data_IF_681518625169
#
_entry.id   IF_681518625169
#
_cell.length_a   1.000
_cell.length_b   1.000
_cell.length_c   1.000
_cell.angle_alpha   90.00
_cell.angle_beta   90.00
_cell.angle_gamma   90.00
#
_symmetry.space_group_name_H-M   'P 1'
#
loop_
_entity.id
_entity.type
_entity.pdbx_description
1 polymer ?
#
# COMPACT_ATOMS: atom_id res chain seq x y z
N UNK A 1 6.58 4.51 -8.40
CA UNK A 1 6.07 3.32 -7.02
C UNK A 1 4.83 2.63 -8.34
N UNK A 2 4.23 1.65 -7.89
CA UNK A 2 3.12 1.27 -8.52
C UNK A 2 1.81 0.66 -7.65
N UNK A 3 0.13 1.14 -8.55
CA UNK A 3 -0.52 0.50 -7.16
C UNK A 3 -0.85 -0.59 -6.81
N UNK A 4 -0.54 -1.18 -7.92
CA UNK A 4 -0.21 -3.09 -7.66
C UNK A 4 0.53 -3.76 -8.62
N UNK A 5 0.72 -5.16 -8.35
CA UNK A 5 2.07 -6.09 -9.14
C UNK A 5 2.03 -5.27 -10.66
N UNK A 6 3.14 -4.80 -11.04
CA UNK A 6 3.17 -4.97 -12.50
C UNK A 6 3.20 -3.72 -13.07
N UNK A 7 3.77 -3.27 -14.40
CA UNK A 7 3.86 -2.21 -15.13
C UNK A 7 2.69 -2.12 -15.55
N UNK A 8 1.61 -2.45 -15.70
CA UNK A 8 0.05 -2.04 -16.39
C UNK A 8 -0.59 -1.48 -15.28
N UNK A 9 0.12 -1.47 -14.09
CA UNK A 9 -0.69 -0.75 -12.75
C UNK A 9 -0.52 0.58 -12.99
N UNK A 10 -1.10 1.84 -12.66
CA UNK A 10 -0.91 2.71 -12.20
C UNK A 10 0.29 3.41 -11.39
N UNK A 11 1.05 4.42 -12.08
CA UNK A 11 1.96 4.84 -10.96
C UNK A 11 1.17 5.73 -10.32
N UNK A 12 1.58 5.29 -8.67
CA UNK A 12 1.59 6.44 -7.92
C UNK A 12 2.12 7.27 -7.00
N UNK A 13 3.87 7.16 -7.33
CA UNK A 13 4.81 8.29 -6.83
C UNK A 13 6.17 7.40 -7.39
N UNK A 14 7.01 8.36 -7.12
CA UNK A 14 8.17 8.16 -7.33
C UNK A 14 9.28 7.70 -5.92
N UNK A 15 10.45 6.93 -6.22
CA UNK A 15 10.94 6.40 -5.26
C UNK A 15 12.04 6.95 -5.48
N UNK A 16 12.46 8.19 -5.21
CA UNK A 16 13.90 8.61 -5.89
C UNK A 16 15.66 7.60 -5.07
N UNK A 17 16.87 7.44 -6.16
CA UNK A 17 17.48 7.01 -5.65
C UNK A 17 17.82 8.10 -4.03
N UNK A 18 18.45 7.05 -2.96
CA UNK A 18 18.52 7.37 -1.67
C UNK A 18 17.75 8.24 -1.11
N UNK A 19 16.68 7.95 -1.14
CA UNK A 19 15.30 7.82 -0.63
C UNK A 19 15.41 6.88 0.58
N UNK A 20 14.84 7.26 1.75
CA UNK A 20 14.64 6.19 3.00
C UNK A 20 13.25 5.72 2.23
N UNK A 21 13.14 4.01 2.52
CA UNK A 21 11.75 3.24 2.11
C UNK A 21 11.87 2.57 3.41
N UNK A 22 10.59 2.41 3.67
CA UNK A 22 9.92 1.34 4.83
C UNK A 22 9.12 0.27 3.68
N UNK A 23 9.98 -1.20 3.66
CA UNK A 23 9.76 -2.20 3.42
C UNK A 23 8.71 -3.10 3.91
N UNK A 24 7.69 -4.27 3.46
CA UNK A 24 6.64 -4.51 4.14
C UNK A 24 7.15 -6.23 3.31
N UNK A 25 6.95 -6.08 2.21
CA UNK A 25 6.65 -7.75 2.17
C UNK A 25 7.13 -7.75 0.34
N UNK A 26 7.48 -8.68 -0.25
CA UNK A 26 7.39 -9.17 -1.38
C UNK A 26 6.69 -9.86 -2.35
N UNK A 27 6.14 -9.78 -3.91
CA UNK A 27 5.45 -10.47 -4.58
C UNK A 27 6.07 -10.59 -6.13
N UNK A 28 5.55 -11.44 -6.41
CA UNK A 28 5.72 -12.15 -7.86
C UNK A 28 4.69 -10.98 -8.97
N UNK A 29 5.16 -10.29 -10.38
CA UNK A 29 3.89 -10.66 -11.24
C UNK A 29 3.72 -11.40 -11.96
N UNK A 30 3.36 -11.34 -12.89
CA UNK A 30 2.77 -12.70 -13.97
C UNK A 30 3.39 -12.83 -14.81
N UNK A 31 5.03 -12.26 -14.91
CA UNK A 31 5.99 -12.47 -15.56
C UNK A 31 7.39 -13.05 -14.43
N UNK A 32 6.72 -13.15 -13.40
CA UNK A 32 7.59 -13.97 -12.13
C UNK A 32 8.96 -12.65 -11.71
N UNK A 33 8.68 -11.55 -11.92
CA UNK A 33 9.51 -10.66 -11.40
C UNK A 33 9.61 -10.00 -9.85
N UNK A 34 10.17 -9.84 -9.39
CA UNK A 34 9.82 -9.87 -7.91
C UNK A 34 9.32 -8.07 -7.69
N UNK A 35 8.58 -7.95 -7.17
CA UNK A 35 8.34 -6.67 -6.82
C UNK A 35 7.97 -6.41 -5.25
N UNK A 36 8.58 -5.28 -4.41
CA UNK A 36 8.39 -5.28 -3.02
C UNK A 36 7.76 -4.03 -2.85
N UNK A 37 6.21 -4.57 -1.45
CA UNK A 37 5.28 -3.05 -1.42
C UNK A 37 6.19 -2.59 -0.78
N UNK A 38 6.50 -1.13 -0.57
CA UNK A 38 6.95 -0.22 0.17
C UNK A 38 6.34 1.37 0.43
N UNK A 39 7.17 1.92 1.14
CA UNK A 39 6.40 3.01 1.78
C UNK A 39 7.49 4.49 1.62
N UNK A 40 7.51 5.18 0.33
CA UNK A 40 8.52 6.44 0.37
C UNK A 40 8.18 6.98 1.64
N UNK A 41 9.04 7.20 2.28
CA UNK A 41 9.04 8.14 3.51
C UNK A 41 9.24 10.02 3.19
N UNK A 42 10.20 9.77 2.33
CA UNK A 42 10.51 11.63 2.06
C UNK A 42 9.76 12.44 1.32
N UNK A 43 8.82 11.59 0.25
CA UNK A 43 7.83 12.34 -0.23
C UNK A 43 7.90 12.90 -1.49
N UNK A 44 9.84 13.16 -2.41
CA UNK A 44 10.44 13.83 -2.54
C UNK A 44 9.97 14.21 -3.97
N UNK A 45 8.58 14.21 -4.73
CA UNK A 45 8.07 14.64 -5.97
C UNK A 45 7.38 15.47 -6.00
N UNK A 46 7.43 16.83 -6.21
CA UNK A 46 6.39 18.03 -6.73
C UNK A 46 5.83 18.21 -5.80
N UNK A 47 4.38 17.47 -6.33
CA UNK A 47 3.29 17.44 -5.32
C UNK A 47 3.17 16.54 -3.91
N UNK A 48 3.86 16.52 -2.87
CA UNK A 48 4.67 15.41 -2.20
C UNK A 48 3.92 14.69 -1.45
N UNK A 49 3.61 13.57 -1.10
CA UNK A 49 2.89 13.27 -0.03
C UNK A 49 3.72 11.97 0.41
N UNK A 50 4.61 12.46 1.80
CA UNK A 50 5.26 11.60 2.26
C UNK A 50 4.08 10.16 3.13
N UNK A 51 5.26 9.17 2.77
CA UNK A 51 4.46 7.65 3.36
C UNK A 51 3.98 7.42 1.74
N UNK A 52 4.07 7.68 0.98
CA UNK A 52 3.32 7.09 -0.42
C UNK A 52 3.77 5.85 -0.13
N UNK A 53 2.66 4.64 -0.51
CA UNK A 53 2.60 3.10 -0.12
C UNK A 53 2.44 2.68 -2.13
N UNK A 54 3.42 1.53 -2.40
CA UNK A 54 3.23 0.91 -3.53
C UNK A 54 4.70 -0.07 -3.81
N UNK A 55 3.83 -0.54 -5.17
CA UNK A 55 5.01 -1.29 -5.54
C UNK A 55 5.99 -1.13 -6.44
N UNK A 56 7.64 -1.42 -5.59
CA UNK A 56 9.11 -1.13 -6.33
C UNK A 56 9.43 -2.30 -6.71
N UNK A 57 10.20 -2.72 -8.07
CA UNK A 57 11.04 -3.68 -8.09
C UNK A 57 12.00 -3.83 -7.50
N UNK A 58 12.31 -4.99 -7.12
CA UNK A 58 13.30 -5.62 -6.15
C UNK A 58 14.83 -4.70 -6.75
N UNK A 59 14.77 -4.93 -7.59
CA UNK A 59 16.34 -4.63 -8.64
C UNK A 59 16.35 -3.03 -8.58
N UNK A 60 15.30 -2.29 -7.91
CA UNK A 60 15.60 -0.88 -8.11
C UNK A 60 16.11 -0.34 -6.53
N UNK A 61 16.00 -1.32 -5.63
CA UNK A 61 15.87 -1.05 -3.91
C UNK A 61 17.70 -1.20 -4.01
N UNK A 62 18.26 -0.10 -3.65
CA UNK A 62 19.71 -0.67 -3.16
C UNK A 62 19.71 -1.31 -1.70
N UNK A 63 20.13 -2.65 -1.69
CA UNK A 63 19.98 -3.02 -0.21
C UNK A 63 19.42 -4.35 -0.37
N UNK A 64 19.70 -5.60 0.41
CA UNK A 64 18.83 -7.14 0.39
C UNK A 64 17.71 -6.79 0.63
N UNK A 65 16.24 -7.61 -0.21
CA UNK A 65 15.14 -7.15 -0.22
C UNK A 65 14.94 -8.92 -0.06
N UNK A 66 15.32 -9.68 0.04
CA UNK A 66 15.26 -10.89 -0.17
C UNK A 66 14.41 -11.86 0.94
N UNK A 67 14.83 -11.04 2.04
CA UNK A 67 14.75 -11.56 3.09
C UNK A 67 12.71 -11.53 3.66
N UNK A 68 12.32 -10.45 3.01
CA UNK A 68 10.87 -9.84 3.03
C UNK A 68 9.86 -11.38 3.25
N UNK A 69 9.37 -11.00 3.76
CA UNK A 69 8.06 -12.44 4.08
C UNK A 69 6.98 -12.20 2.11
N UNK A 70 6.93 -13.17 1.77
CA UNK A 70 5.36 -12.92 0.72
C UNK A 70 4.25 -12.25 0.97
N UNK A 71 3.84 -11.16 0.46
CA UNK A 71 2.79 -10.57 1.01
C UNK A 71 1.81 -11.11 1.15
N UNK A 72 1.04 -12.61 0.72
CA UNK A 72 0.13 -13.07 1.36
C UNK A 72 0.55 -13.64 2.62
N UNK A 73 1.72 -13.54 3.30
CA UNK A 73 1.82 -14.29 4.71
C UNK A 73 2.07 -13.04 5.62
N UNK A 74 1.37 -11.75 5.49
CA UNK A 74 1.89 -10.67 6.39
C UNK A 74 0.67 -10.16 6.52
N UNK A 75 0.04 -9.32 7.48
CA UNK A 75 -0.77 -8.33 7.35
C UNK A 75 -2.63 -9.43 8.04
N UNK A 76 -3.51 -8.77 8.12
CA UNK A 76 -4.53 -9.79 8.95
C UNK A 76 -5.54 -8.97 7.48
N UNK A 77 -7.10 -10.17 7.66
CA UNK A 77 -7.91 -9.82 6.92
C UNK A 77 -9.18 -9.17 7.54
N UNK A 78 -8.87 -7.83 6.58
CA UNK A 78 -10.09 -6.95 6.78
C UNK A 78 -11.00 -6.87 5.99
N UNK A 79 -12.19 -6.06 6.35
CA UNK A 79 -13.66 -5.95 5.32
C UNK A 79 -14.02 -4.38 5.69
N UNK A 80 -13.52 -3.67 4.65
CA UNK A 80 -14.35 -2.18 4.60
C UNK A 80 -15.82 -2.26 5.17
N UNK A 81 -16.40 -1.99 6.12
CA UNK A 81 -18.26 -1.50 6.54
C UNK A 81 -19.01 -1.01 4.90
N UNK A 82 -18.29 -0.23 4.38
CA UNK A 82 -18.89 0.50 2.78
C UNK A 82 -17.56 0.77 1.60
N UNK A 83 -17.96 1.10 0.93
CA UNK A 83 -17.29 1.16 -0.47
C UNK A 83 -16.60 2.45 0.23
N UNK A 84 -15.43 2.29 -0.09
CA UNK A 84 -14.30 3.25 0.16
C UNK A 84 -13.60 3.66 -0.48
N UNK A 85 -12.59 4.74 -0.31
CA UNK A 85 -11.46 4.78 -1.58
C UNK A 85 -10.30 4.22 -0.65
N UNK A 86 -9.22 4.23 -2.18
CA UNK A 86 -7.79 3.91 -1.40
C UNK A 86 -6.76 4.82 -1.93
N UNK A 87 -6.38 5.26 -0.82
CA UNK A 87 -5.53 6.33 -1.08
C UNK A 87 -3.74 5.71 -1.17
N UNK A 88 -3.20 7.25 -1.81
CA UNK A 88 -1.69 6.97 -1.96
C UNK A 88 -0.87 6.74 -1.15
N UNK A 89 -1.24 7.65 -0.46
CA UNK A 89 -0.38 8.55 0.79
C UNK A 89 -1.59 8.57 2.11
N UNK A 90 -0.78 8.43 3.51
CA UNK A 90 -1.96 8.55 4.44
C UNK A 90 -2.74 10.53 4.28
N UNK A 91 -3.97 10.42 3.84
CA UNK A 91 -4.74 11.76 4.03
C UNK A 91 -5.67 11.55 2.59
N UNK A 92 -6.96 12.46 3.14
CA UNK A 92 -7.54 12.07 1.43
C UNK A 92 -7.83 13.21 1.05
N UNK A 93 -6.61 13.91 0.58
CA UNK A 93 -6.41 15.09 -0.08
C UNK A 93 -5.14 13.99 -1.34
N UNK A 94 -4.89 13.15 -0.92
CA UNK A 94 -4.04 12.07 -1.37
C UNK A 94 -4.42 11.71 -2.74
N UNK A 95 -3.78 11.09 -4.21
CA UNK A 95 -4.77 10.76 -4.69
C UNK A 95 -5.12 9.07 -4.57
N UNK A 96 -6.18 9.25 -5.15
CA UNK A 96 -7.13 7.98 -5.24
C UNK A 96 -6.90 6.64 -6.14
N UNK A 97 -6.22 5.59 -5.78
CA UNK A 97 -5.59 4.75 -6.68
C UNK A 97 -6.54 3.53 -6.59
N UNK A 98 -7.66 3.28 -5.87
CA UNK A 98 -8.79 2.18 -5.91
C UNK A 98 -10.01 2.50 -4.84
N UNK A 99 -10.82 1.61 -4.88
CA UNK A 99 -11.54 1.40 -4.36
C UNK A 99 -11.47 0.13 -3.15
N UNK A 100 -11.50 0.18 -1.72
CA UNK A 100 -12.26 -1.29 -0.79
C UNK A 100 -13.59 -1.24 -1.12
N UNK A 101 -13.86 -2.51 -1.64
CA UNK A 101 -15.57 -2.72 -2.05
C UNK A 101 -15.74 -3.20 -0.34
N UNK A 102 -17.08 -2.93 -0.11
CA UNK A 102 -18.13 -3.07 1.34
C UNK A 102 -17.90 -4.83 0.55
N UNK A 103 -17.27 -5.20 2.30
CA UNK A 103 -17.18 -6.90 2.45
C UNK A 103 -16.83 -7.70 1.98
N UNK A 104 -15.62 -7.38 1.09
CA UNK A 104 -14.42 -7.70 0.54
C UNK A 104 -13.44 -7.81 1.59
N UNK A 105 -12.06 -8.86 0.99
CA UNK A 105 -10.96 -9.12 2.22
C UNK A 105 -10.24 -8.10 1.09
N UNK A 106 -9.68 -7.18 2.56
CA UNK A 106 -8.57 -6.53 2.56
C UNK A 106 -7.27 -6.92 3.20
N UNK A 107 -6.51 -7.54 2.83
CA UNK A 107 -5.17 -7.71 3.55
C UNK A 107 -4.60 -6.10 4.33
N UNK A 108 -5.67 -6.17 5.86
CA UNK A 108 -4.42 -4.67 6.48
C UNK A 108 -2.96 -5.40 6.88
N UNK A 109 -1.97 -4.46 6.34
CA UNK A 109 -0.80 -4.41 6.62
C UNK A 109 -0.40 -3.59 7.92
N UNK A 110 -0.29 -2.12 8.01
CA UNK A 110 0.09 -1.66 9.37
C UNK A 110 -0.86 -0.49 9.51
N UNK A 111 -0.78 0.63 10.31
CA UNK A 111 -1.45 1.56 10.70
C UNK A 111 -0.29 2.61 10.83
N UNK A 112 -1.35 3.85 10.16
CA UNK A 112 -0.94 5.17 10.35
C UNK A 112 -1.38 6.31 10.89
N UNK A 113 -1.26 7.36 11.25
CA UNK A 113 -2.07 8.70 11.54
C UNK A 113 -1.61 9.84 10.74
N UNK A 114 -2.46 10.10 9.93
CA UNK A 114 -2.23 11.51 9.01
C UNK A 114 -1.99 12.74 10.02
N UNK A 115 -1.67 14.45 9.39
CA UNK A 115 -1.72 15.44 9.67
C UNK A 115 -2.53 15.69 10.70
N UNK A 116 -3.96 15.45 10.69
CA UNK A 116 -5.32 16.03 11.06
C UNK A 116 -5.42 15.08 12.04
N UNK A 117 -4.80 13.81 12.61
CA UNK A 117 -4.91 13.15 13.79
C UNK A 117 -5.82 12.39 13.16
N UNK A 118 -6.23 11.68 12.20
CA UNK A 118 -7.03 10.30 11.17
C UNK A 118 -6.24 9.34 11.31
N UNK A 119 -6.95 8.48 11.75
CA UNK A 119 -5.88 6.75 11.27
C UNK A 119 -6.32 5.90 10.03
N UNK A 120 -5.37 6.21 9.41
CA UNK A 120 -5.39 4.88 8.02
C UNK A 120 -4.74 3.87 8.00
N UNK A 121 -5.52 2.82 7.56
CA UNK A 121 -4.65 1.53 7.07
C UNK A 121 -3.98 1.31 5.82
N UNK A 122 -2.70 1.05 6.30
CA UNK A 122 -1.81 0.22 4.69
C UNK A 122 -2.81 -1.24 4.30
N UNK A 123 -3.49 -1.54 3.12
CA UNK A 123 -3.94 -2.49 2.81
C UNK A 123 -3.64 -3.30 1.69
N UNK A 124 -4.09 -4.18 1.58
CA UNK A 124 -3.73 -4.72 -0.13
C UNK A 124 -5.07 -5.29 -0.32
N UNK A 125 -6.04 -5.12 -1.53
CA UNK A 125 -7.10 -5.26 -1.91
C UNK A 125 -6.89 -6.40 -3.03
N UNK A 126 -7.66 -7.46 -2.48
CA UNK A 126 -7.45 -8.78 -3.18
C UNK A 126 -7.77 -9.40 -4.31
N UNK A 127 -8.88 -8.67 -4.77
CA UNK A 127 -10.44 -9.13 -5.65
C UNK A 127 -9.87 -8.53 -7.35
N UNK A 128 -9.28 -7.20 -7.03
CA UNK A 128 -9.14 -6.48 -8.10
C UNK A 128 -10.14 -5.57 -9.00
N UNK A 129 -11.49 -5.36 -8.10
CA UNK A 129 -12.43 -4.69 -9.09
C UNK A 129 -12.50 -3.28 -9.06
N UNK A 130 -11.51 -2.56 -9.01
CA UNK A 130 -11.34 -1.16 -8.64
C UNK A 130 -11.11 -0.59 -10.03
N UNK A 131 -12.21 -0.20 -11.00
CA UNK A 131 -12.35 0.38 -11.46
C UNK A 131 -11.49 0.07 -13.04
N UNK A 132 -10.48 -0.44 -12.93
CA UNK A 132 -9.54 -1.28 -13.68
C UNK A 132 -8.35 -2.16 -13.30
N UNK A 133 -8.95 -3.57 -13.24
CA UNK A 133 -8.61 -4.97 -13.17
C UNK A 133 -7.11 -5.05 -12.72
N UNK A 134 -6.83 -4.41 -11.12
CA UNK A 134 -5.40 -4.97 -10.25
C UNK A 134 -5.75 -5.35 -9.14
N UNK A 135 -6.06 -6.72 -9.02
CA UNK A 135 -5.73 -7.32 -7.96
C UNK A 135 -4.27 -7.01 -7.22
N UNK A 136 -4.48 -7.09 -5.85
CA UNK A 136 -3.14 -6.65 -5.15
C UNK A 136 -3.23 -5.23 -4.91
N UNK A 137 -3.84 -4.63 -5.40
CA UNK A 137 -3.94 -2.87 -5.19
C UNK A 137 -3.16 -2.50 -3.70
N UNK A 138 -2.40 -1.78 -3.44
CA UNK A 138 -2.04 -1.63 -2.03
C UNK A 138 -2.07 0.16 -1.92
N UNK A 139 -2.56 0.38 -0.89
CA UNK A 139 -3.02 1.95 -0.43
C UNK A 139 -3.98 1.88 1.02
N UNK A 140 -3.79 3.60 1.37
CA UNK A 140 -4.35 3.63 2.58
C UNK A 140 -5.61 3.74 2.51
N UNK A 141 -6.42 2.96 3.12
CA UNK A 141 -7.83 3.02 3.67
C UNK A 141 -8.11 4.01 5.03
N UNK A 142 -9.31 4.56 5.28
CA UNK A 142 -9.33 5.60 6.39
C UNK A 142 -10.32 4.53 7.27
N UNK A 143 -9.54 4.14 8.35
CA UNK A 143 -10.07 3.35 9.39
C UNK A 143 -11.45 3.14 9.67
N UNK A 144 -12.01 4.43 9.89
CA UNK A 144 -13.50 4.61 10.56
C UNK A 144 -14.68 3.98 8.81
N UNK A 145 -13.84 3.08 8.11
CA UNK A 145 -14.60 2.86 7.04
C UNK A 145 -14.25 1.21 7.23
N UNK A 146 -13.63 0.57 8.14
CA UNK A 146 -13.10 -0.75 8.45
C UNK A 146 -14.14 -1.55 9.46
N UNK A 147 -14.47 -2.22 9.29
CA UNK A 147 -15.42 -3.00 10.00
C UNK A 147 -15.09 -4.05 11.54
N UNK A 148 -13.88 -4.43 10.49
CA UNK A 148 -13.26 -5.38 11.86
C UNK A 148 -11.96 -4.29 12.36
N UNK A 149 -11.28 -4.82 13.74
CA UNK A 149 -10.40 -4.17 14.61
C UNK A 149 -9.38 -4.20 13.93
N UNK A 150 -8.88 -2.80 14.28
CA UNK A 150 -7.28 -2.30 13.36
C UNK A 150 -6.88 -2.02 14.34
N UNK A 151 -6.87 -2.31 15.99
CA UNK A 151 -5.72 -1.82 16.57
C UNK A 151 -4.55 -2.58 16.60
N UNK A 152 -4.66 -3.71 16.64
CA UNK A 152 -3.74 -4.89 16.74
C UNK A 152 -2.75 -4.30 15.42
N UNK A 153 -3.00 -4.03 14.45
CA UNK A 153 -1.79 -3.74 13.71
C UNK A 153 -0.90 -3.05 14.03
N UNK A 154 0.42 -3.23 13.49
CA UNK A 154 1.64 -2.51 13.77
C UNK A 154 1.41 -1.09 13.43
N UNK A 155 2.43 -0.42 13.79
CA UNK A 155 2.79 1.10 12.79
C UNK A 155 3.35 0.61 11.70
N UNK A 156 2.79 1.84 10.61
CA UNK A 156 3.84 1.93 9.19
C UNK A 156 5.23 2.08 9.04
N UNK A 157 6.15 2.00 10.41
CA UNK A 157 7.44 2.32 10.71
C UNK A 157 8.47 0.81 9.91
N UNK A 158 8.30 0.50 8.93
CA UNK A 158 8.66 -0.98 8.49
C UNK A 158 9.98 -0.55 8.41
N UNK A 159 10.59 -2.21 8.32
CA UNK A 159 11.92 -2.07 8.39
C UNK A 159 12.60 -1.66 7.46
#
# INVERSE_FOLDING_TARGET
MYSGPGLSTPRIGTAWRGDNLGVACQILDSNNKRLVLAIERPGRNGVQWANTAGYIWADDIDGDTSFLPPCSSIGRDLRPSRDTAMYSGPGLSTPRIGTAWAGELVNGICKITDNKGKRLVLGRHLAGRNGVQWANTAGYIWDDDIADNTDALPDCGLA
#
